data_IF_132881974910
#
_entry.id   IF_132881974910
#
_cell.length_a   1.000
_cell.length_b   1.000
_cell.length_c   1.000
_cell.angle_alpha   90.00
_cell.angle_beta   90.00
_cell.angle_gamma   90.00
#
_symmetry.space_group_name_H-M   'P 1'
#
loop_
_entity.id
_entity.type
_entity.pdbx_description
1 polymer ?
#
# COMPACT_ATOMS: atom_id res chain seq x y z
N UNK A 1 5.06 0.42 -8.70
CA UNK A 1 5.21 -0.15 -9.58
C UNK A 1 4.52 -1.19 -9.57
N UNK A 2 3.48 -1.04 -10.50
CA UNK A 2 2.17 -1.77 -11.05
C UNK A 2 2.44 -3.17 -11.75
N UNK A 3 1.68 -4.23 -11.18
CA UNK A 3 2.11 -5.31 -11.78
C UNK A 3 3.32 -6.11 -11.31
N UNK A 4 4.50 -5.73 -10.96
CA UNK A 4 5.71 -6.00 -10.09
C UNK A 4 5.53 -6.14 -8.93
N UNK A 5 5.14 -5.36 -7.93
CA UNK A 5 5.65 -5.26 -6.65
C UNK A 5 4.91 -6.22 -5.87
N UNK A 6 4.59 -7.42 -6.34
CA UNK A 6 4.03 -8.74 -5.24
C UNK A 6 4.57 -9.37 -3.87
N UNK A 7 4.24 -10.21 -2.88
CA UNK A 7 4.87 -10.31 -1.78
C UNK A 7 6.12 -10.84 -1.56
N UNK A 8 6.75 -11.40 -2.45
CA UNK A 8 8.17 -11.99 -2.51
C UNK A 8 8.91 -11.29 -2.82
N UNK A 9 8.47 -10.12 -3.67
CA UNK A 9 9.97 -9.12 -3.84
C UNK A 9 9.51 -7.85 -2.56
N UNK A 10 8.39 -7.90 -1.88
CA UNK A 10 8.23 -7.10 -1.17
C UNK A 10 9.16 -7.48 0.26
N UNK A 11 8.54 -8.52 0.79
CA UNK A 11 8.88 -9.43 1.77
C UNK A 11 10.56 -9.85 1.91
N UNK A 12 11.39 -9.81 0.55
CA UNK A 12 12.90 -10.44 0.40
C UNK A 12 13.50 -8.52 0.41
N UNK A 13 12.96 -7.51 -0.09
CA UNK A 13 13.69 -6.50 0.34
C UNK A 13 13.49 -6.04 2.22
N UNK A 14 12.07 -6.67 2.72
CA UNK A 14 12.08 -5.99 3.75
C UNK A 14 12.85 -6.58 4.93
N UNK A 15 13.65 -8.37 4.18
CA UNK A 15 14.65 -9.31 5.07
C UNK A 15 15.76 -8.67 4.84
N UNK A 16 15.99 -7.99 4.20
CA UNK A 16 17.19 -7.06 4.36
C UNK A 16 17.71 -5.85 4.58
N UNK A 17 16.13 -5.32 5.63
CA UNK A 17 16.60 -4.66 6.46
C UNK A 17 15.69 -3.35 6.14
N UNK A 18 15.78 -3.44 4.46
CA UNK A 18 15.12 -1.79 4.04
C UNK A 18 13.32 -2.05 3.67
N UNK A 19 12.61 -1.04 3.72
CA UNK A 19 11.23 -1.44 3.16
C UNK A 19 10.57 -1.98 2.10
N UNK A 20 10.17 -3.14 2.23
CA UNK A 20 9.69 -3.68 1.05
C UNK A 20 8.41 -3.17 1.12
N UNK A 21 7.59 -3.13 -0.42
CA UNK A 21 6.35 -2.36 -0.68
C UNK A 21 5.59 -3.09 -1.62
N UNK A 22 4.07 -3.55 -1.22
CA UNK A 22 3.64 -4.14 -2.29
C UNK A 22 2.85 -3.47 -2.72
N UNK A 23 2.20 -3.78 -4.12
CA UNK A 23 1.18 -3.21 -4.72
C UNK A 23 0.03 -4.10 -5.08
N UNK A 24 -1.05 -3.56 -4.77
CA UNK A 24 -2.61 -3.82 -4.81
C UNK A 24 -2.88 -5.15 -6.25
N UNK A 25 -1.92 -4.26 -7.22
CA UNK A 25 -2.49 -4.75 -8.68
C UNK A 25 -1.07 -5.80 -9.24
N UNK A 26 -0.08 -6.32 -7.99
CA UNK A 26 0.88 -7.06 -8.33
C UNK A 26 0.52 -8.52 -8.53
N UNK A 27 0.80 -8.77 -9.73
CA UNK A 27 0.36 -10.41 -10.18
C UNK A 27 -0.69 -10.79 -10.26
N UNK A 28 -2.06 -9.52 -10.45
CA UNK A 28 -3.12 -9.60 -11.10
C UNK A 28 -3.38 -10.08 -12.46
N UNK A 29 -4.22 -10.78 -12.66
CA UNK A 29 -4.79 -10.81 -14.41
C UNK A 29 -6.35 -9.67 -14.24
N UNK A 30 -6.37 -9.63 -15.64
CA UNK A 30 -7.32 -8.20 -15.81
C UNK A 30 -8.94 -8.37 -15.21
N UNK A 31 -9.10 -9.68 -14.62
CA UNK A 31 -10.39 -9.96 -14.38
C UNK A 31 -10.67 -10.19 -12.83
N UNK A 32 -9.40 -9.99 -11.86
CA UNK A 32 -9.42 -10.43 -10.63
C UNK A 32 -10.03 -9.52 -9.76
N UNK A 33 -10.45 -9.64 -8.63
CA UNK A 33 -10.72 -8.38 -8.00
C UNK A 33 -9.55 -7.90 -7.30
N UNK A 34 -8.94 -6.31 -7.20
CA UNK A 34 -7.83 -5.51 -6.68
C UNK A 34 -7.66 -6.03 -5.06
N UNK A 35 -8.84 -5.80 -4.31
CA UNK A 35 -9.33 -5.86 -3.01
C UNK A 35 -9.07 -7.45 -2.29
N UNK A 36 -9.47 -8.48 -3.17
CA UNK A 36 -8.82 -9.57 -2.91
C UNK A 36 -7.56 -10.17 -3.11
N UNK A 37 -7.30 -9.89 -4.26
CA UNK A 37 -5.52 -9.53 -4.85
C UNK A 37 -4.57 -8.97 -3.78
N UNK A 38 -5.39 -8.18 -2.99
CA UNK A 38 -4.53 -6.93 -2.04
C UNK A 38 -4.13 -8.03 -0.96
N UNK A 39 -5.24 -8.66 -0.33
CA UNK A 39 -5.56 -8.98 0.59
C UNK A 39 -4.74 -10.82 0.58
N UNK A 40 -4.45 -10.87 -0.74
CA UNK A 40 -3.43 -12.50 -0.84
C UNK A 40 -2.61 -12.02 -0.80
N UNK A 41 -2.17 -10.97 -1.35
CA UNK A 41 -0.32 -10.29 -1.18
C UNK A 41 0.01 -10.08 0.11
N UNK A 42 -0.74 -9.08 1.15
CA UNK A 42 -0.48 -9.03 2.61
C UNK A 42 -0.45 -10.25 3.79
N UNK A 43 -1.41 -11.01 3.23
CA UNK A 43 -1.65 -12.86 4.12
C UNK A 43 0.22 -13.47 3.60
N UNK A 44 0.44 -13.32 2.20
CA UNK A 44 1.82 -14.19 1.07
C UNK A 44 2.84 -13.44 1.87
N UNK A 45 3.16 -12.17 1.73
CA UNK A 45 4.36 -11.15 2.56
C UNK A 45 4.25 -11.40 3.84
N UNK A 46 3.21 -11.19 4.84
CA UNK A 46 3.48 -12.20 6.85
C UNK A 46 3.93 -13.47 6.63
N UNK A 47 3.83 -13.78 5.56
CA UNK A 47 4.27 -15.78 5.36
C UNK A 47 5.29 -15.52 5.26
N UNK A 48 6.57 -14.75 4.44
CA UNK A 48 7.71 -14.30 3.81
C UNK A 48 8.74 -14.05 4.66
N UNK A 49 8.05 -12.89 5.74
CA UNK A 49 8.56 -11.76 6.65
C UNK A 49 8.01 -11.31 7.77
N UNK A 50 8.04 -11.44 8.79
CA UNK A 50 8.33 -11.28 10.10
C UNK A 50 8.46 -9.47 10.11
N UNK A 51 9.61 -9.25 9.24
CA UNK A 51 9.66 -7.59 9.01
C UNK A 51 8.80 -6.65 8.58
N UNK A 52 8.67 -5.11 9.21
CA UNK A 52 7.77 -4.18 7.97
C UNK A 52 7.59 -4.48 6.60
N UNK A 53 6.56 -3.91 6.24
CA UNK A 53 6.58 -3.70 4.87
C UNK A 53 5.35 -2.58 4.68
N UNK A 54 5.32 -1.98 3.28
CA UNK A 54 4.13 -1.37 3.23
C UNK A 54 3.39 -1.21 1.61
N UNK A 55 1.98 -0.73 1.90
CA UNK A 55 1.47 -0.76 0.10
C UNK A 55 1.16 -0.04 0.22
N UNK A 56 1.41 0.10 -1.37
CA UNK A 56 1.30 1.50 -2.04
C UNK A 56 -0.17 2.06 -2.68
N UNK A 57 -1.09 2.50 -2.67
CA UNK A 57 -2.34 3.05 -3.14
C UNK A 57 -2.27 4.10 -3.80
N UNK A 58 -1.97 3.98 -5.49
CA UNK A 58 -2.45 5.34 -6.09
C UNK A 58 -4.11 6.07 -5.71
N UNK A 59 -4.44 6.74 -5.60
CA UNK A 59 -5.28 7.53 -5.13
C UNK A 59 -6.49 7.93 -5.94
N UNK A 60 -6.62 7.94 -7.28
CA UNK A 60 -6.91 8.05 -8.33
C UNK A 60 -7.66 7.08 -9.16
N UNK A 61 -7.24 6.27 -8.48
CA UNK A 61 -8.04 4.77 -8.77
C UNK A 61 -9.73 4.67 -7.82
N UNK A 62 -10.49 4.63 -9.36
CA UNK A 62 -12.18 4.81 -8.89
C UNK A 62 -12.53 3.73 -7.47
N UNK A 63 -11.87 2.77 -7.57
CA UNK A 63 -11.99 1.38 -6.43
C UNK A 63 -10.98 1.82 -5.00
N UNK A 64 -10.17 3.06 -4.93
CA UNK A 64 -8.86 3.46 -3.96
C UNK A 64 -9.37 3.27 -2.60
N UNK A 65 -10.69 3.51 -2.44
CA UNK A 65 -11.58 3.57 -0.99
C UNK A 65 -11.83 1.97 -0.43
N UNK A 66 -11.84 0.92 -1.56
CA UNK A 66 -12.02 -0.46 -1.49
C UNK A 66 -10.71 -0.60 -0.56
N UNK A 67 -10.08 -0.34 -1.63
CA UNK A 67 -8.11 -0.85 -0.93
C UNK A 67 -8.13 -0.13 0.44
N UNK A 68 -8.46 1.06 0.11
CA UNK A 68 -8.32 1.89 1.96
C UNK A 68 -8.86 0.50 3.13
N UNK A 69 -9.91 0.34 2.80
CA UNK A 69 -10.77 -0.61 3.59
C UNK A 69 -10.32 -1.95 3.83
N UNK A 70 -9.43 -2.57 2.68
CA UNK A 70 -8.79 -3.71 3.13
C UNK A 70 -7.55 -3.71 3.49
N UNK A 71 -7.00 -2.49 3.73
CA UNK A 71 -5.69 -1.95 4.41
C UNK A 71 -6.30 -2.02 5.73
N UNK A 72 -7.05 -1.57 6.32
CA UNK A 72 -7.76 -1.08 7.38
C UNK A 72 -7.94 -2.58 8.37
N UNK A 73 -8.60 -3.61 7.31
CA UNK A 73 -9.02 -4.86 7.74
C UNK A 73 -7.80 -5.67 7.74
N UNK A 74 -7.24 -5.46 7.24
CA UNK A 74 -5.57 -6.44 7.24
C UNK A 74 -4.91 -5.67 8.26
N UNK A 75 -5.07 -4.53 8.86
CA UNK A 75 -4.20 -3.92 9.80
C UNK A 75 -2.77 -3.81 9.24
N UNK A 76 -2.90 -3.02 8.25
CA UNK A 76 -1.29 -2.89 7.34
C UNK A 76 -0.26 -1.80 8.34
N UNK A 77 1.14 -1.77 8.63
CA UNK A 77 1.29 -0.93 9.80
C UNK A 77 1.65 0.50 8.27
N UNK A 78 2.19 0.26 7.14
CA UNK A 78 2.79 1.46 6.52
C UNK A 78 1.84 1.41 5.22
N UNK A 79 1.36 2.46 5.00
CA UNK A 79 0.91 3.29 3.71
C UNK A 79 1.39 4.09 2.85
N UNK A 80 1.56 3.83 1.74
CA UNK A 80 2.21 4.57 0.55
C UNK A 80 0.95 5.44 -0.18
N UNK A 81 0.63 6.53 -0.31
CA UNK A 81 -0.13 7.07 -0.99
C UNK A 81 0.39 8.00 -2.19
N UNK A 82 -0.21 7.74 -3.14
CA UNK A 82 0.44 8.24 -4.64
C UNK A 82 -0.83 9.30 -5.61
N UNK A 83 -0.77 9.63 -6.68
CA UNK A 83 -1.49 10.64 -7.56
C UNK A 83 -2.85 10.68 -6.77
N UNK A 84 -2.96 11.91 -6.51
CA UNK A 84 -4.31 12.26 -5.59
C UNK A 84 -4.00 12.80 -4.31
N UNK A 85 -5.01 13.27 -4.23
CA UNK A 85 -5.58 14.17 -2.67
C UNK A 85 -5.44 13.58 -1.11
N UNK A 86 -3.68 13.34 -0.89
CA UNK A 86 -3.70 12.84 0.68
C UNK A 86 -4.73 12.68 1.61
N UNK A 87 -5.76 13.93 1.46
CA UNK A 87 -6.26 14.87 2.79
C UNK A 87 -7.70 13.39 3.01
N UNK A 88 -7.90 13.03 1.80
CA UNK A 88 -8.91 11.84 1.79
C UNK A 88 -8.90 10.97 2.14
N UNK A 89 -7.91 10.32 2.82
CA UNK A 89 -7.76 8.87 3.56
C UNK A 89 -6.52 9.26 4.84
N UNK A 90 -5.20 10.35 5.01
CA UNK A 90 -4.45 10.03 6.04
C UNK A 90 -5.04 10.42 7.58
N UNK A 91 -6.07 11.27 7.65
CA UNK A 91 -6.48 11.30 9.26
C UNK A 91 -7.10 9.83 9.80
N UNK A 92 -7.54 9.11 8.45
CA UNK A 92 -8.46 7.89 8.95
C UNK A 92 -7.17 6.96 8.92
N UNK A 93 -6.09 6.74 8.14
CA UNK A 93 -4.98 5.31 8.69
C UNK A 93 -4.25 6.04 9.63
N UNK A 94 -3.95 7.27 9.59
CA UNK A 94 -3.26 7.61 11.65
C UNK A 94 -4.02 7.18 12.15
N UNK A 95 -4.97 7.53 12.67
CA UNK A 95 -6.33 7.47 13.66
C UNK A 95 -6.45 5.85 14.10
N UNK A 96 -6.41 5.01 13.01
CA UNK A 96 -6.20 3.71 12.95
C UNK A 96 -4.71 2.72 13.31
N UNK A 97 -3.36 4.15 13.41
CA UNK A 97 -2.05 3.40 13.42
C UNK A 97 -1.49 3.36 13.32
N UNK A 98 -2.03 3.35 11.36
CA UNK A 98 -1.41 3.33 9.84
C UNK A 98 -0.15 4.56 9.72
N UNK A 99 1.03 4.09 9.89
CA UNK A 99 2.14 5.13 8.80
C UNK A 99 1.95 5.38 7.56
N UNK A 100 1.75 6.97 7.55
CA UNK A 100 1.11 6.87 6.08
C UNK A 100 2.90 8.07 5.11
N UNK A 101 2.89 7.50 4.55
CA UNK A 101 4.26 8.29 3.15
C UNK A 101 3.11 8.90 1.99
N UNK A 102 2.92 10.32 1.68
CA UNK A 102 2.68 10.73 0.62
C UNK A 102 3.93 11.26 -0.49
N UNK A 103 3.30 10.65 -1.96
CA UNK A 103 4.22 10.57 -3.16
C UNK A 103 4.06 12.37 -2.96
N UNK A 104 5.07 12.72 -3.12
CA UNK A 104 4.92 14.55 -3.84
C UNK A 104 5.80 14.55 -4.78
N UNK A 105 5.28 15.66 -5.70
CA UNK A 105 6.26 15.95 -7.56
C UNK A 105 7.15 17.72 -7.27
N UNK A 106 6.50 18.26 -5.95
CA UNK A 106 6.61 19.68 -5.41
C UNK A 106 7.25 19.84 -4.40
N UNK A 107 7.54 20.80 -3.74
CA UNK A 107 7.85 21.33 -2.31
C UNK A 107 6.45 21.82 -1.56
N UNK A 108 5.66 22.26 -2.51
CA UNK A 108 4.46 23.10 -2.32
C UNK A 108 3.67 22.15 -1.84
N UNK A 109 3.80 20.56 -2.37
CA UNK A 109 2.41 19.18 -1.94
C UNK A 109 3.24 18.90 -0.69
N UNK A 110 4.48 18.76 -0.66
CA UNK A 110 4.97 18.30 0.31
C UNK A 110 4.74 19.26 1.74
N UNK A 111 4.77 20.38 2.12
CA UNK A 111 3.96 21.52 2.62
C UNK A 111 2.59 21.24 3.12
N UNK A 112 1.92 20.56 1.92
CA UNK A 112 0.34 20.71 2.15
C UNK A 112 -0.29 18.92 2.49
N UNK A 113 0.88 18.39 2.16
CA UNK A 113 0.29 16.54 2.13
C UNK A 113 0.07 16.09 3.72
#
# INVERSE_FOLDING_TARGET
>A
MLWLANAELASTVSNTGALGIVSPLAGMERHEDPAENLKLQIARARQLTEKPFGVNIPLDLHYSGILIDTLLNEKASIVITAAGNPALYTELLRKNGITVLHVVSSVRQAQNA
#
